data_IF_385524835511
#
_entry.id   IF_385524835511
#
_cell.length_a   1.000
_cell.length_b   1.000
_cell.length_c   1.000
_cell.angle_alpha   90.00
_cell.angle_beta   90.00
_cell.angle_gamma   90.00
#
_symmetry.space_group_name_H-M   'P 1'
#
loop_
_entity.id
_entity.type
_entity.pdbx_description
1 polymer ?
#
# COMPACT_ATOMS: atom_id res chain seq x y z
N UNK A 1 -32.84 -11.22 -50.49
CA UNK A 1 -33.76 -11.76 -50.17
C UNK A 1 -33.70 -12.24 -49.00
N UNK A 2 -34.69 -12.08 -47.64
CA UNK A 2 -35.16 -11.44 -47.10
C UNK A 2 -34.98 -10.58 -46.18
N UNK A 3 -35.74 -9.72 -45.50
CA UNK A 3 -35.99 -8.43 -44.86
C UNK A 3 -36.88 -8.94 -43.83
N UNK A 4 -36.78 -8.85 -42.51
CA UNK A 4 -38.04 -9.12 -41.52
C UNK A 4 -37.59 -8.36 -40.20
N UNK A 5 -37.14 -7.40 -39.85
CA UNK A 5 -36.72 -6.75 -38.61
C UNK A 5 -38.22 -7.37 -37.52
N UNK A 6 -37.84 -8.10 -36.70
CA UNK A 6 -38.94 -8.31 -35.09
C UNK A 6 -38.12 -7.57 -34.47
N UNK A 7 -38.68 -6.23 -34.41
CA UNK A 7 -38.80 -5.32 -33.37
C UNK A 7 -39.66 -5.79 -32.47
N UNK A 8 -39.53 -7.05 -31.90
CA UNK A 8 -40.53 -7.22 -30.40
C UNK A 8 -39.48 -7.21 -29.43
N UNK A 9 -40.30 -5.84 -28.42
CA UNK A 9 -39.29 -5.58 -27.13
C UNK A 9 -39.52 -6.56 -26.17
N UNK A 10 -38.31 -7.36 -25.85
CA UNK A 10 -38.50 -8.69 -25.07
C UNK A 10 -39.01 -7.83 -23.51
N UNK A 11 -40.56 -7.96 -23.09
CA UNK A 11 -40.47 -7.42 -22.20
C UNK A 11 -40.52 -7.56 -21.09
N UNK A 12 -39.32 -8.67 -21.16
CA UNK A 12 -38.54 -9.86 -19.83
C UNK A 12 -37.42 -9.04 -19.66
N UNK A 13 -36.99 -7.89 -21.01
CA UNK A 13 -35.48 -7.69 -20.40
C UNK A 13 -35.35 -5.43 -20.20
N UNK A 14 -37.07 -5.20 -19.91
CA UNK A 14 -37.12 -4.01 -19.73
C UNK A 14 -37.37 -4.28 -17.93
N UNK A 15 -36.13 -2.86 -17.88
CA UNK A 15 -36.23 -2.98 -15.91
C UNK A 15 -37.57 -2.34 -15.54
N UNK A 16 -38.54 -1.41 -16.43
CA UNK A 16 -39.83 -0.97 -15.88
C UNK A 16 -41.11 -2.28 -16.35
N UNK A 17 -41.03 -3.07 -17.09
CA UNK A 17 -42.11 -4.01 -17.13
C UNK A 17 -42.34 -4.73 -15.96
N UNK A 18 -43.33 -5.01 -15.88
CA UNK A 18 -43.71 -5.94 -14.93
C UNK A 18 -43.62 -7.87 -15.01
N UNK A 19 -42.88 -7.97 -16.10
CA UNK A 19 -42.62 -9.13 -16.96
C UNK A 19 -40.76 -9.52 -16.37
N UNK A 20 -40.49 -8.16 -15.61
CA UNK A 20 -38.73 -8.07 -15.67
C UNK A 20 -38.02 -9.27 -15.29
N UNK A 21 -37.20 -10.11 -16.16
CA UNK A 21 -36.45 -11.32 -15.45
C UNK A 21 -34.90 -10.71 -15.33
N UNK A 22 -34.71 -10.54 -14.09
CA UNK A 22 -33.21 -10.24 -13.80
C UNK A 22 -32.32 -10.61 -14.12
N UNK A 23 -32.53 -12.59 -13.95
CA UNK A 23 -31.27 -13.67 -14.40
C UNK A 23 -31.36 -13.06 -16.10
N UNK A 24 -32.10 -13.24 -16.63
CA UNK A 24 -32.18 -13.26 -18.22
C UNK A 24 -31.24 -11.79 -18.92
N UNK A 25 -31.81 -10.58 -17.92
CA UNK A 25 -31.16 -9.23 -17.86
C UNK A 25 -30.10 -9.62 -17.75
N UNK A 26 -29.38 -9.88 -16.81
CA UNK A 26 -27.66 -10.02 -16.35
C UNK A 26 -26.75 -11.02 -17.41
N UNK A 27 -27.31 -11.64 -17.96
CA UNK A 27 -26.64 -13.00 -19.27
C UNK A 27 -27.10 -12.16 -20.96
N UNK A 28 -27.71 -11.08 -20.91
CA UNK A 28 -28.20 -10.48 -22.57
C UNK A 28 -27.49 -9.46 -22.39
N UNK A 29 -26.58 -9.39 -23.57
CA UNK A 29 -26.11 -8.36 -24.03
C UNK A 29 -27.01 -6.93 -24.81
N UNK A 30 -28.27 -7.50 -24.69
CA UNK A 30 -29.41 -6.71 -25.64
C UNK A 30 -30.01 -5.81 -24.20
N UNK A 31 -29.51 -5.82 -23.04
CA UNK A 31 -30.32 -4.77 -21.94
C UNK A 31 -29.57 -3.17 -22.23
N UNK A 32 -30.89 -2.53 -22.39
CA UNK A 32 -30.32 -0.92 -22.69
C UNK A 32 -30.50 0.24 -21.15
N UNK A 33 -29.60 0.07 -20.33
CA UNK A 33 -29.49 1.24 -19.13
C UNK A 33 -29.66 2.66 -19.70
N UNK A 34 -30.35 3.38 -19.28
CA UNK A 34 -30.50 4.73 -19.37
C UNK A 34 -29.14 5.35 -19.22
N UNK A 35 -28.76 6.57 -19.96
CA UNK A 35 -27.53 6.68 -20.51
C UNK A 35 -27.10 7.60 -19.10
N UNK A 36 -28.47 8.28 -18.76
CA UNK A 36 -28.44 9.61 -18.06
C UNK A 36 -29.03 9.27 -17.07
N UNK A 37 -28.45 8.68 -16.30
CA UNK A 37 -29.27 8.33 -13.97
C UNK A 37 -27.96 8.38 -13.69
N UNK A 38 -28.32 9.34 -12.62
CA UNK A 38 -27.25 9.69 -11.36
C UNK A 38 -26.64 8.48 -10.83
N UNK A 39 -25.68 7.71 -10.30
CA UNK A 39 -24.82 6.90 -9.96
C UNK A 39 -24.55 7.59 -8.21
N UNK A 40 -25.36 6.34 -7.57
CA UNK A 40 -25.53 6.61 -6.12
C UNK A 40 -24.31 5.24 -5.27
N UNK A 41 -23.40 5.70 -4.61
CA UNK A 41 -22.50 5.01 -4.28
C UNK A 41 -23.11 4.08 -3.15
N UNK A 42 -24.57 4.20 -2.61
CA UNK A 42 -24.81 3.19 -1.65
C UNK A 42 -26.40 3.37 -1.72
N UNK A 43 -26.86 2.04 -0.72
CA UNK A 43 -28.79 2.11 -1.21
C UNK A 43 -29.12 3.36 0.12
N UNK A 44 -28.47 3.48 0.86
CA UNK A 44 -29.04 4.65 1.69
C UNK A 44 -28.73 5.93 0.92
N UNK A 45 -28.10 6.46 0.67
CA UNK A 45 -28.01 7.68 -0.33
C UNK A 45 -29.09 7.69 -1.31
N UNK A 46 -28.85 6.68 -2.35
CA UNK A 46 -30.43 6.36 -2.85
C UNK A 46 -31.84 6.51 -2.55
N UNK A 47 -31.98 5.64 -0.96
CA UNK A 47 -33.52 6.16 -0.61
C UNK A 47 -33.75 7.36 0.09
N UNK A 48 -32.55 8.01 0.12
CA UNK A 48 -32.29 9.62 1.39
C UNK A 48 -33.04 10.55 -0.01
N UNK A 49 -32.25 10.53 -1.18
CA UNK A 49 -32.72 11.25 -2.49
C UNK A 49 -34.23 10.97 -2.76
N UNK A 50 -34.40 9.48 -2.58
CA UNK A 50 -36.19 9.39 -3.21
C UNK A 50 -37.13 9.68 -2.21
N UNK A 51 -36.53 9.84 -0.98
CA UNK A 51 -37.34 10.33 0.27
C UNK A 51 -37.63 11.97 0.38
N UNK A 52 -36.12 12.63 -0.75
CA UNK A 52 -36.48 14.42 -0.64
C UNK A 52 -35.15 14.28 0.67
N UNK A 53 -34.85 13.71 1.37
CA UNK A 53 -34.05 14.02 1.97
C UNK A 53 -32.37 13.92 1.75
N UNK A 54 -32.37 15.39 1.81
CA UNK A 54 -30.90 15.89 1.38
C UNK A 54 -30.09 15.40 2.79
N UNK A 55 -29.31 14.49 2.25
CA UNK A 55 -28.09 14.59 3.09
C UNK A 55 -26.74 14.99 2.94
N UNK A 56 -26.53 16.21 3.41
CA UNK A 56 -25.35 17.19 3.22
C UNK A 56 -24.64 16.18 3.53
N UNK A 57 -23.85 15.24 2.51
CA UNK A 57 -22.59 14.94 2.97
C UNK A 57 -21.57 16.34 2.74
N UNK A 58 -20.89 17.00 3.99
CA UNK A 58 -20.16 18.38 3.68
C UNK A 58 -18.80 17.71 2.99
N UNK A 59 -18.80 18.43 1.24
CA UNK A 59 -17.87 18.81 0.65
C UNK A 59 -18.55 19.54 -0.87
N UNK A 60 -19.29 20.68 -0.18
CA UNK A 60 -19.11 21.95 -0.83
C UNK A 60 -18.51 23.23 -0.69
N UNK A 61 -17.84 23.64 0.12
CA UNK A 61 -17.73 25.25 0.50
C UNK A 61 -18.16 26.16 -0.75
N UNK A 62 -19.21 26.75 -0.50
CA UNK A 62 -19.90 27.89 -1.16
C UNK A 62 -21.25 28.49 -0.35
N UNK A 63 -21.44 29.74 -0.22
CA UNK A 63 -22.63 30.39 0.10
C UNK A 63 -23.20 30.00 0.90
N UNK A 64 -23.39 29.84 2.51
CA UNK A 64 -24.42 30.34 3.33
C UNK A 64 -24.65 31.49 3.91
N UNK A 65 -26.33 31.96 3.55
CA UNK A 65 -26.34 33.86 4.03
C UNK A 65 -26.49 33.81 5.58
N UNK A 66 -26.17 34.89 5.55
CA UNK A 66 -25.58 35.35 7.25
C UNK A 66 -27.16 35.10 8.00
N UNK A 67 -27.37 34.31 8.93
CA UNK A 67 -28.50 34.29 10.12
C UNK A 67 -28.56 32.96 10.83
N UNK A 68 -27.69 32.99 11.31
CA UNK A 68 -27.49 32.46 12.73
C UNK A 68 -26.63 32.58 13.88
N UNK A 69 -26.41 33.54 14.23
CA UNK A 69 -25.33 33.95 14.72
C UNK A 69 -25.89 33.81 16.28
N UNK A 70 -25.33 33.11 16.90
CA UNK A 70 -24.76 32.73 18.73
C UNK A 70 -26.47 32.10 19.23
N UNK A 71 -26.51 30.82 19.20
CA UNK A 71 -27.27 30.32 20.59
C UNK A 71 -26.54 29.79 21.53
N UNK A 72 -25.41 30.29 21.84
CA UNK A 72 -25.04 29.97 22.81
C UNK A 72 -24.35 31.33 23.56
N UNK A 73 -23.93 31.74 24.10
CA UNK A 73 -23.30 33.32 24.97
C UNK A 73 -21.76 32.73 24.78
N UNK A 74 -20.54 33.81 24.90
CA UNK A 74 -19.73 34.19 24.52
C UNK A 74 -18.93 32.63 25.49
N UNK A 75 -19.19 32.83 26.78
CA UNK A 75 -18.83 31.49 27.81
C UNK A 75 -19.45 30.20 27.64
N UNK A 76 -20.04 30.16 27.09
CA UNK A 76 -20.67 28.50 26.76
C UNK A 76 -20.25 27.83 25.04
N UNK A 77 -19.38 28.85 24.53
CA UNK A 77 -18.33 28.66 23.75
C UNK A 77 -17.69 27.47 23.62
N UNK A 78 -17.56 26.20 22.91
CA UNK A 78 -16.45 25.29 23.26
C UNK A 78 -14.85 25.72 23.40
N UNK A 79 -14.92 25.63 24.08
CA UNK A 79 -13.23 25.97 24.98
C UNK A 79 -12.36 25.67 23.38
N UNK A 80 -11.97 27.07 22.87
CA UNK A 80 -11.41 26.43 21.84
C UNK A 80 -9.73 26.41 22.06
N UNK A 81 -9.73 24.66 21.72
CA UNK A 81 -8.66 24.01 22.12
C UNK A 81 -7.78 24.48 21.22
N UNK A 82 -6.50 24.84 21.87
CA UNK A 82 -5.34 25.18 20.75
C UNK A 82 -4.99 23.71 19.76
N UNK A 83 -4.72 23.78 18.34
CA UNK A 83 -4.85 22.92 17.45
C UNK A 83 -3.34 22.18 17.84
N UNK A 84 -3.09 21.46 18.21
CA UNK A 84 -1.95 20.65 18.52
C UNK A 84 -1.34 20.32 17.35
N UNK A 85 -0.35 20.65 16.96
CA UNK A 85 0.89 20.25 15.73
C UNK A 85 0.73 18.74 15.73
N UNK A 86 0.29 18.57 14.04
CA UNK A 86 0.81 16.83 13.98
C UNK A 86 2.28 16.74 14.32
N UNK A 87 1.88 15.83 15.07
CA UNK A 87 3.11 14.95 15.27
C UNK A 87 3.84 13.81 14.42
N UNK A 88 4.60 13.94 13.20
CA UNK A 88 5.16 13.40 12.13
C UNK A 88 6.00 12.89 12.62
N UNK A 89 6.20 11.36 11.71
CA UNK A 89 7.64 10.47 12.01
C UNK A 89 9.01 11.65 11.56
N UNK A 90 8.89 12.09 10.72
CA UNK A 90 10.21 13.20 9.76
C UNK A 90 10.43 14.22 11.29
N UNK A 91 9.16 14.94 11.71
CA UNK A 91 9.46 15.92 12.73
C UNK A 91 10.00 15.42 14.02
N UNK A 92 9.26 14.00 14.36
CA UNK A 92 10.61 13.19 15.40
C UNK A 92 11.77 12.85 15.42
N UNK A 93 12.10 12.50 14.09
CA UNK A 93 13.68 12.05 13.71
C UNK A 93 14.35 13.36 14.09
N UNK A 94 14.38 14.89 13.55
CA UNK A 94 14.94 15.86 13.56
C UNK A 94 15.34 16.26 15.53
N UNK A 95 14.05 16.01 16.25
CA UNK A 95 14.78 16.41 17.47
C UNK A 95 14.58 15.18 18.20
N UNK A 96 15.44 13.85 17.98
CA UNK A 96 15.72 12.58 18.37
C UNK A 96 16.94 12.91 18.72
N UNK A 97 17.31 12.98 20.21
CA UNK A 97 19.10 12.58 21.04
C UNK A 97 19.44 11.42 21.40
N UNK A 98 20.53 11.46 21.74
CA UNK A 98 21.11 9.88 21.69
C UNK A 98 21.31 8.79 20.56
N UNK A 99 21.47 7.64 20.88
CA UNK A 99 21.42 7.01 20.03
C UNK A 99 20.87 6.62 18.43
N UNK A 100 19.77 7.24 18.51
CA UNK A 100 18.77 7.62 17.63
C UNK A 100 19.03 8.79 16.77
N UNK A 101 19.53 9.57 17.61
CA UNK A 101 20.28 10.83 16.85
C UNK A 101 22.01 10.85 16.12
N UNK A 102 22.01 10.20 16.29
CA UNK A 102 23.60 8.90 15.35
C UNK A 102 22.69 8.59 14.02
N UNK A 103 21.81 7.87 14.13
CA UNK A 103 20.79 7.57 13.28
C UNK A 103 20.42 9.06 12.13
N UNK A 104 20.16 9.97 13.19
CA UNK A 104 19.75 11.62 12.29
C UNK A 104 20.90 11.69 11.32
N UNK A 105 22.20 11.46 12.22
CA UNK A 105 23.51 12.02 11.68
C UNK A 105 23.78 11.38 10.45
N UNK A 106 23.58 9.93 10.25
CA UNK A 106 23.62 9.53 9.43
C UNK A 106 22.54 9.06 8.22
N UNK A 107 22.26 9.45 8.49
CA UNK A 107 20.46 9.86 7.25
C UNK A 107 20.62 11.53 6.74
N UNK A 108 21.46 11.99 7.12
CA UNK A 108 21.76 13.56 6.36
C UNK A 108 22.60 13.88 5.91
N UNK A 109 23.74 13.35 6.19
CA UNK A 109 25.47 13.38 5.46
C UNK A 109 24.97 11.99 4.62
N UNK A 110 24.00 11.18 4.70
CA UNK A 110 24.03 9.96 3.32
C UNK A 110 25.41 9.25 3.93
N UNK A 111 25.71 8.77 4.86
CA UNK A 111 26.33 7.64 5.65
C UNK A 111 26.29 6.72 5.31
N UNK A 112 27.02 5.19 4.71
CA UNK A 112 26.62 4.43 4.98
C UNK A 112 26.71 3.18 6.56
N UNK A 113 25.80 2.88 6.33
CA UNK A 113 25.49 1.85 7.85
C UNK A 113 25.54 0.54 7.62
N UNK A 114 26.06 -0.26 8.50
CA UNK A 114 26.11 -1.81 8.62
C UNK A 114 25.24 -2.14 9.47
N UNK A 115 23.65 -2.94 9.28
CA UNK A 115 22.84 -3.16 9.55
C UNK A 115 22.94 -4.92 10.03
N UNK A 116 23.27 -5.45 11.03
CA UNK A 116 22.91 -6.82 11.55
C UNK A 116 21.53 -7.24 11.74
N UNK A 117 21.34 -8.00 11.06
CA UNK A 117 19.88 -8.97 10.79
C UNK A 117 19.91 -10.16 11.97
N UNK A 118 19.06 -10.06 13.00
CA UNK A 118 18.77 -11.34 13.62
C UNK A 118 18.42 -12.61 12.81
N UNK A 119 18.57 -14.12 13.23
CA UNK A 119 18.03 -15.03 12.90
C UNK A 119 16.93 -15.50 14.43
N UNK A 120 16.45 -16.60 14.43
CA UNK A 120 16.26 -17.34 15.61
C UNK A 120 16.73 -17.71 16.52
N UNK A 121 18.22 -17.77 16.08
CA UNK A 121 19.31 -18.50 16.82
C UNK A 121 20.85 -17.31 16.45
N UNK A 122 21.24 -16.28 17.26
CA UNK A 122 22.16 -15.67 16.26
C UNK A 122 22.05 -14.28 15.26
N UNK A 123 23.08 -13.87 14.52
CA UNK A 123 23.03 -13.33 13.88
C UNK A 123 22.96 -13.95 12.56
N UNK A 124 21.65 -14.04 11.32
CA UNK A 124 21.63 -14.06 9.58
C UNK A 124 22.41 -13.13 8.73
N UNK A 125 22.65 -12.19 9.25
CA UNK A 125 23.51 -11.69 8.18
C UNK A 125 23.32 -10.05 8.34
N UNK A 126 23.83 -9.06 6.89
CA UNK A 126 24.45 -7.88 7.49
C UNK A 126 23.80 -7.00 6.05
N UNK A 127 23.04 -5.88 6.10
CA UNK A 127 22.63 -4.74 5.01
C UNK A 127 23.70 -3.81 5.63
N UNK A 128 24.76 -3.72 4.03
CA UNK A 128 24.58 -2.34 4.34
C UNK A 128 24.16 -1.53 3.45
N UNK A 129 23.86 -0.17 3.88
CA UNK A 129 22.78 0.89 3.07
C UNK A 129 22.80 2.10 3.35
N UNK A 130 22.12 3.17 2.75
CA UNK A 130 22.25 4.60 2.95
C UNK A 130 20.70 4.40 3.98
N UNK A 131 20.17 5.40 5.25
CA UNK A 131 19.60 5.30 6.04
C UNK A 131 18.29 6.54 5.54
N UNK A 132 17.14 6.18 4.93
CA UNK A 132 16.11 6.85 4.26
C UNK A 132 15.36 7.87 5.65
N UNK A 133 15.52 6.75 6.47
CA UNK A 133 14.34 6.96 7.35
C UNK A 133 14.45 6.14 8.20
N UNK A 134 14.07 6.32 9.64
CA UNK A 134 14.03 5.96 11.05
C UNK A 134 12.68 6.02 12.07
N UNK A 135 12.23 5.21 12.84
CA UNK A 135 11.12 5.23 14.07
C UNK A 135 11.94 4.53 15.08
N UNK A 136 10.91 4.60 16.34
CA UNK A 136 11.30 4.59 17.49
C UNK A 136 11.91 3.28 17.73
N UNK A 137 11.14 2.09 17.00
CA UNK A 137 11.08 0.68 17.13
C UNK A 137 12.28 0.67 16.25
N UNK A 138 13.28 1.15 15.55
CA UNK A 138 14.53 0.69 15.01
C UNK A 138 13.95 0.65 13.80
N UNK A 139 12.87 0.97 13.12
CA UNK A 139 12.05 0.41 12.05
C UNK A 139 12.78 1.16 10.85
N UNK A 140 13.70 0.51 9.87
CA UNK A 140 14.32 1.30 8.79
C UNK A 140 13.69 1.62 7.76
N UNK A 141 13.88 2.15 6.89
CA UNK A 141 13.74 2.38 5.21
C UNK A 141 15.37 3.17 4.91
N UNK A 142 15.51 2.27 3.98
CA UNK A 142 17.03 1.88 3.64
C UNK A 142 16.93 1.99 1.91
N UNK A 143 18.59 2.33 1.26
CA UNK A 143 18.55 2.97 -0.11
C UNK A 143 19.58 2.18 -0.31
N UNK A 144 19.89 1.83 -1.22
CA UNK A 144 21.13 1.34 -1.92
C UNK A 144 21.70 0.04 -1.18
N UNK A 145 20.33 -0.60 -0.57
CA UNK A 145 20.61 -2.10 0.04
C UNK A 145 22.32 -3.29 -0.70
N UNK A 146 22.86 -3.44 -0.06
CA UNK A 146 23.60 -4.40 -0.33
C UNK A 146 23.79 -5.63 0.42
N UNK A 147 22.66 -6.15 0.71
CA UNK A 147 22.19 -7.66 1.98
C UNK A 147 23.31 -8.78 1.39
N UNK A 148 23.99 -9.24 2.63
CA UNK A 148 24.44 -10.49 2.45
C UNK A 148 24.23 -11.25 3.83
N UNK A 149 23.72 -12.29 3.63
CA UNK A 149 23.19 -13.48 4.36
C UNK A 149 23.72 -15.28 3.86
N UNK A 150 23.61 -15.98 5.14
CA UNK A 150 24.39 -17.24 4.90
C UNK A 150 23.00 -18.31 5.08
N UNK A 151 22.52 -19.22 4.04
CA UNK A 151 21.51 -20.31 4.09
C UNK A 151 21.71 -21.70 4.08
N UNK A 152 20.72 -22.52 4.01
CA UNK A 152 21.77 -23.72 3.65
C UNK A 152 21.53 -24.19 2.46
N UNK A 153 22.38 -24.91 1.41
CA UNK A 153 22.89 -24.87 0.44
C UNK A 153 21.08 -25.59 -0.26
N UNK A 154 20.53 -25.01 -1.18
CA UNK A 154 19.22 -26.09 -2.03
C UNK A 154 19.83 -27.11 -2.99
N UNK A 155 20.51 -27.66 -2.70
CA UNK A 155 20.46 -28.80 -3.73
C UNK A 155 19.09 -29.19 -4.33
N UNK A 156 18.27 -28.56 -5.00
CA UNK A 156 17.40 -29.30 -6.20
C UNK A 156 18.39 -29.81 -7.20
N UNK A 157 18.35 -30.79 -7.37
CA UNK A 157 18.64 -31.44 -8.83
C UNK A 157 17.46 -30.77 -9.83
N UNK A 158 18.23 -30.29 -10.97
CA UNK A 158 17.51 -29.53 -12.11
C UNK A 158 16.62 -30.92 -12.05
N UNK A 159 15.87 -30.65 -12.90
CA UNK A 159 14.57 -31.60 -13.59
C UNK A 159 15.38 -32.12 -15.13
N UNK A 160 16.66 -32.86 -15.07
CA UNK A 160 16.60 -33.42 -16.09
C UNK A 160 15.79 -34.21 -16.63
N UNK A 161 15.27 -34.05 -17.81
CA UNK A 161 14.50 -35.31 -18.47
C UNK A 161 13.52 -34.43 -19.71
N UNK A 162 13.23 -35.12 -20.76
CA UNK A 162 12.72 -34.59 -22.00
C UNK A 162 11.73 -33.69 -21.53
N UNK A 163 10.73 -33.16 -20.59
CA UNK A 163 9.91 -32.70 -19.98
C UNK A 163 10.26 -31.57 -19.33
N UNK A 164 11.60 -31.20 -19.10
CA UNK A 164 12.64 -30.25 -18.63
C UNK A 164 12.30 -29.12 -19.21
N UNK A 165 10.79 -28.51 -18.76
CA UNK A 165 10.49 -26.90 -19.39
C UNK A 165 11.80 -25.85 -18.89
N UNK A 166 12.10 -25.58 -19.85
CA UNK A 166 13.60 -24.18 -20.23
C UNK A 166 12.34 -22.79 -19.56
N UNK A 167 12.83 -23.06 -18.05
CA UNK A 167 12.38 -21.38 -17.47
C UNK A 167 13.29 -20.60 -17.70
N UNK A 168 12.54 -19.71 -18.49
CA UNK A 168 13.13 -18.01 -19.23
C UNK A 168 13.34 -17.73 -17.79
N UNK A 169 15.16 -17.15 -17.72
CA UNK A 169 15.52 -16.09 -16.46
C UNK A 169 14.48 -15.21 -16.18
N UNK A 170 14.60 -15.15 -15.05
CA UNK A 170 12.96 -14.68 -14.42
C UNK A 170 13.16 -13.01 -14.99
N UNK A 171 12.11 -12.62 -15.09
CA UNK A 171 11.71 -10.97 -15.47
C UNK A 171 13.19 -10.26 -14.52
N UNK A 172 13.15 -8.95 -15.75
CA UNK A 172 14.29 -8.04 -14.96
C UNK A 172 14.07 -7.27 -13.54
N UNK A 173 13.32 -7.60 -12.77
CA UNK A 173 12.48 -6.76 -12.05
C UNK A 173 12.67 -7.44 -10.41
N UNK A 174 13.36 -8.34 -10.37
CA UNK A 174 13.84 -9.54 -9.57
C UNK A 174 15.22 -8.67 -8.94
N UNK A 175 15.56 -8.74 -7.64
CA UNK A 175 17.51 -8.32 -7.45
C UNK A 175 17.98 -9.90 -7.45
N UNK A 176 19.20 -9.54 -8.83
CA UNK A 176 19.60 -11.36 -9.20
C UNK A 176 20.71 -11.26 -7.76
N UNK A 177 20.50 -12.56 -7.24
CA UNK A 177 21.19 -13.30 -6.34
C UNK A 177 22.51 -13.79 -6.69
N UNK A 178 23.37 -13.47 -6.32
CA UNK A 178 25.00 -13.91 -6.10
C UNK A 178 25.65 -14.96 -4.74
N UNK A 179 25.98 -15.98 -5.21
CA UNK A 179 26.31 -17.11 -4.00
C UNK A 179 27.80 -16.50 -4.13
N UNK A 180 28.38 -15.91 -2.92
CA UNK A 180 29.90 -15.48 -2.33
C UNK A 180 30.61 -16.53 -2.46
N UNK A 181 30.03 -17.30 -0.81
CA UNK A 181 30.92 -17.95 -0.58
C UNK A 181 30.35 -19.95 -0.10
N UNK A 182 30.75 -20.62 -0.38
CA UNK A 182 29.99 -22.21 0.05
C UNK A 182 30.61 -22.69 0.97
N UNK A 183 30.65 -22.92 2.42
CA UNK A 183 30.76 -23.76 3.30
C UNK A 183 30.38 -24.86 3.57
N UNK A 184 30.32 -25.84 3.16
CA UNK A 184 30.00 -27.24 3.46
C UNK A 184 28.97 -27.46 3.05
N UNK A 185 27.53 -27.07 3.94
CA UNK A 185 26.27 -27.14 4.05
C UNK A 185 25.74 -25.52 4.00
N UNK A 186 26.39 -25.20 4.41
CA UNK A 186 26.19 -23.14 4.01
C UNK A 186 26.72 -22.47 3.27
N UNK A 187 25.45 -21.80 2.28
CA UNK A 187 26.19 -20.72 1.37
C UNK A 187 25.72 -19.22 1.53
N UNK A 188 26.61 -18.70 1.62
CA UNK A 188 26.32 -16.92 1.43
C UNK A 188 25.64 -16.15 0.54
N UNK A 189 24.83 -15.90 0.22
CA UNK A 189 24.43 -14.99 -0.78
C UNK A 189 24.73 -13.63 -1.10
N UNK A 190 25.08 -13.02 -1.22
CA UNK A 190 24.84 -11.46 -1.89
C UNK A 190 23.34 -11.01 -2.98
N UNK A 191 23.09 -9.90 -2.51
CA UNK A 191 21.95 -9.12 -3.40
C UNK A 191 21.93 -7.82 -3.29
N UNK A 192 21.59 -6.63 -4.40
CA UNK A 192 21.50 -5.20 -4.44
C UNK A 192 19.77 -5.40 -4.25
N UNK A 193 20.16 -4.67 -3.49
CA UNK A 193 18.35 -4.00 -3.63
C UNK A 193 18.30 -2.03 -3.56
N UNK A 194 17.29 -2.30 -4.44
CA UNK A 194 17.37 -0.56 -4.42
C UNK A 194 16.70 -0.13 -3.32
N UNK A 195 16.16 -0.22 -2.59
CA UNK A 195 15.43 -0.07 -1.26
C UNK A 195 14.55 -1.40 -0.35
N UNK A 196 14.61 -1.02 0.58
CA UNK A 196 14.06 -1.51 1.51
C UNK A 196 13.91 -1.28 3.13
N UNK A 197 12.67 -2.10 3.05
CA UNK A 197 12.07 -1.76 4.64
C UNK A 197 12.25 -2.86 5.33
N UNK A 198 13.14 -2.52 6.40
CA UNK A 198 13.94 -3.31 7.40
C UNK A 198 13.26 -3.49 9.17
N UNK A 199 12.04 -4.21 9.18
CA UNK A 199 11.66 -4.14 10.52
C UNK A 199 12.19 -4.24 11.92
N UNK A 200 11.80 -3.21 12.65
CA UNK A 200 13.15 -3.00 13.65
C UNK A 200 13.66 -4.66 14.98
N UNK A 201 12.45 -4.97 14.75
CA UNK A 201 13.08 -6.51 16.12
C UNK A 201 13.43 -6.83 14.53
N UNK A 202 13.90 -7.20 13.71
CA UNK A 202 14.91 -7.87 13.24
C UNK A 202 16.64 -7.32 13.32
N UNK A 203 16.75 -6.29 13.62
CA UNK A 203 17.76 -5.43 13.82
C UNK A 203 18.27 -6.02 15.23
N UNK A 204 19.61 -6.28 14.78
CA UNK A 204 20.79 -6.79 15.89
C UNK A 204 21.34 -5.55 16.63
N UNK A 205 22.07 -5.10 15.74
CA UNK A 205 23.46 -3.81 15.56
C UNK A 205 23.06 -3.19 14.66
N UNK A 206 23.42 -1.92 14.71
CA UNK A 206 23.65 -0.83 13.75
C UNK A 206 25.11 -0.24 13.82
N UNK A 207 26.20 -0.39 12.91
CA UNK A 207 27.63 0.17 12.94
C UNK A 207 27.79 1.30 12.02
N UNK A 208 28.36 2.28 12.23
CA UNK A 208 28.50 3.16 11.35
C UNK A 208 29.67 2.62 10.40
N UNK A 209 29.88 2.82 9.00
CA UNK A 209 31.36 2.46 8.28
C UNK A 209 31.75 4.09 8.06
N UNK A 210 32.87 4.11 8.55
CA UNK A 210 33.85 5.50 8.04
C UNK A 210 34.29 5.04 6.60
#
# INVERSE_FOLDING_TARGET
MADEGSDTSDESLDVRSEKFDPLKALYSPRVRLASSVPIYDNISKFESVLKGINVSTKSDKSAVPESTRERFLSHQEPVSRRKRERKDVLSKMQKILGPLGMLHGCMENKIRVRVYTRNAYGIRGHVEAYVAAFDKFWNLALEDCFEVWSRKVKRKAPAVGPDAVRVEPAEKDVPKVVVKKIEGKMETLERHVPQMLLRGEQVAIIVKIN
#
